data_IF_621626582657
#
_entry.id   IF_621626582657
#
_cell.length_a   1.000
_cell.length_b   1.000
_cell.length_c   1.000
_cell.angle_alpha   90.00
_cell.angle_beta   90.00
_cell.angle_gamma   90.00
#
_symmetry.space_group_name_H-M   'P 1'
#
loop_
_entity.id
_entity.type
_entity.pdbx_description
1 polymer ?
#
# COMPACT_ATOMS: atom_id res chain seq x y z
N UNK A 1 -13.45 -41.13 18.74
CA UNK A 1 -13.49 -39.40 18.20
C UNK A 1 -14.01 -39.38 17.08
N UNK A 2 -15.07 -38.64 16.78
CA UNK A 2 -15.67 -38.72 15.10
C UNK A 2 -14.51 -37.80 14.52
N UNK A 3 -13.88 -38.49 12.84
CA UNK A 3 -13.44 -37.84 12.14
C UNK A 3 -13.29 -36.20 11.73
N UNK A 4 -14.23 -35.87 11.93
CA UNK A 4 -14.64 -34.34 11.40
C UNK A 4 -14.12 -33.13 13.16
N UNK A 5 -14.04 -34.30 14.11
CA UNK A 5 -13.36 -33.26 15.45
C UNK A 5 -11.82 -32.90 14.93
N UNK A 6 -11.79 -33.94 14.63
CA UNK A 6 -9.76 -34.41 14.04
C UNK A 6 -9.66 -33.31 13.24
N UNK A 7 -10.62 -33.77 12.02
CA UNK A 7 -9.91 -32.50 11.11
C UNK A 7 -10.02 -30.92 11.24
N UNK A 8 -11.36 -30.60 12.61
CA UNK A 8 -11.35 -29.34 12.55
C UNK A 8 -10.51 -28.69 13.33
N UNK A 9 -10.14 -29.42 14.41
CA UNK A 9 -8.97 -29.60 15.61
C UNK A 9 -7.51 -28.94 14.86
N UNK A 10 -7.12 -30.26 13.77
CA UNK A 10 -6.04 -29.79 12.92
C UNK A 10 -5.91 -29.00 11.85
N UNK A 11 -7.02 -28.07 11.18
CA UNK A 11 -7.37 -26.97 10.94
C UNK A 11 -7.03 -26.07 11.57
N UNK A 12 -7.57 -25.57 12.63
CA UNK A 12 -7.35 -24.82 14.00
C UNK A 12 -6.15 -24.65 14.29
N UNK A 13 -5.33 -25.50 14.29
CA UNK A 13 -4.30 -25.42 14.86
C UNK A 13 -3.02 -25.18 13.75
N UNK A 14 -3.41 -25.60 12.49
CA UNK A 14 -2.35 -25.48 11.21
C UNK A 14 -2.34 -23.96 10.60
N UNK A 15 -3.81 -23.01 10.92
CA UNK A 15 -3.73 -21.89 11.06
C UNK A 15 -3.57 -21.30 12.23
N UNK A 16 -3.91 -21.69 13.00
CA UNK A 16 -2.91 -20.54 14.32
C UNK A 16 -1.47 -20.85 14.15
N UNK A 17 -0.75 -21.88 13.97
CA UNK A 17 0.61 -21.89 13.60
C UNK A 17 1.15 -21.54 12.78
N UNK A 18 0.58 -21.13 11.27
CA UNK A 18 0.39 -20.69 10.07
C UNK A 18 0.84 -18.71 10.54
N UNK A 19 -0.32 -18.31 11.25
CA UNK A 19 -0.40 -17.28 11.70
C UNK A 19 1.07 -16.47 12.58
N UNK A 20 0.94 -17.38 13.80
CA UNK A 20 2.44 -17.24 14.31
C UNK A 20 3.27 -17.04 13.76
N UNK A 21 4.16 -18.08 12.80
CA UNK A 21 4.94 -18.13 12.54
C UNK A 21 5.10 -17.04 11.06
N UNK A 22 4.12 -16.54 10.41
CA UNK A 22 4.14 -15.46 9.83
C UNK A 22 4.00 -13.64 10.64
N UNK A 23 3.83 -14.16 11.77
CA UNK A 23 3.72 -12.90 12.66
C UNK A 23 5.37 -12.68 13.76
N UNK A 24 6.11 -14.11 13.79
CA UNK A 24 7.56 -13.87 14.07
C UNK A 24 8.46 -13.70 13.04
N UNK A 25 7.99 -14.30 11.38
CA UNK A 25 9.68 -14.43 10.63
C UNK A 25 9.20 -12.89 9.93
N UNK A 26 8.13 -11.84 10.66
CA UNK A 26 7.94 -10.88 9.27
C UNK A 26 9.39 -9.58 9.18
N UNK A 27 9.88 -10.06 9.95
CA UNK A 27 11.63 -9.20 9.45
C UNK A 27 12.19 -9.72 8.63
N UNK A 28 11.83 -11.30 7.68
CA UNK A 28 12.08 -11.55 6.93
C UNK A 28 11.52 -11.73 5.65
N UNK A 29 10.27 -11.98 6.00
CA UNK A 29 8.84 -12.42 5.35
C UNK A 29 8.04 -11.40 4.64
N UNK A 30 8.25 -9.93 5.54
CA UNK A 30 7.84 -9.11 4.67
C UNK A 30 8.49 -8.36 3.57
N UNK A 31 9.77 -7.94 3.73
CA UNK A 31 11.03 -7.70 2.38
C UNK A 31 10.93 -8.39 1.15
N UNK A 32 10.52 -10.16 1.60
CA UNK A 32 10.15 -11.41 0.77
C UNK A 32 8.89 -10.90 -0.30
N UNK A 33 7.97 -10.36 0.55
CA UNK A 33 6.96 -10.64 0.01
C UNK A 33 6.37 -9.09 -0.95
N UNK A 34 7.37 -7.78 -0.13
CA UNK A 34 7.33 -6.91 -1.29
C UNK A 34 8.20 -7.05 -2.26
N UNK A 35 9.03 -7.70 -2.38
CA UNK A 35 9.85 -8.11 -3.08
C UNK A 35 9.62 -8.92 -4.42
N UNK A 36 8.67 -9.96 -4.12
CA UNK A 36 7.30 -10.59 -5.20
C UNK A 36 6.13 -9.86 -5.60
N UNK A 37 5.72 -8.74 -4.94
CA UNK A 37 5.47 -7.70 -5.53
C UNK A 37 6.10 -6.71 -6.63
N UNK A 38 6.95 -6.75 -6.33
CA UNK A 38 8.05 -5.62 -7.05
C UNK A 38 8.20 -6.17 -8.07
N UNK A 39 8.39 -7.58 -8.16
CA UNK A 39 8.63 -8.54 -9.64
C UNK A 39 6.76 -8.34 -10.33
N UNK A 40 6.45 -8.57 -9.63
CA UNK A 40 4.95 -8.20 -10.03
C UNK A 40 4.21 -6.83 -10.90
N UNK A 41 5.01 -5.80 -10.21
CA UNK A 41 4.75 -4.56 -10.52
C UNK A 41 5.89 -4.11 -12.01
N UNK A 42 6.69 -5.24 -11.90
CA UNK A 42 8.20 -4.69 -13.00
C UNK A 42 6.68 -5.80 -13.81
N UNK A 43 6.27 -6.71 -13.88
CA UNK A 43 5.75 -7.43 -15.04
C UNK A 43 4.85 -6.94 -15.49
N UNK A 44 4.42 -6.35 -14.86
CA UNK A 44 2.44 -5.35 -15.16
C UNK A 44 3.28 -4.10 -16.26
N UNK A 45 4.32 -3.58 -15.39
CA UNK A 45 4.85 -2.13 -15.95
C UNK A 45 5.51 -2.61 -17.68
N UNK A 46 6.20 -3.70 -17.59
CA UNK A 46 6.70 -3.91 -19.06
C UNK A 46 5.91 -4.52 -19.85
N UNK A 47 4.32 -5.29 -19.51
CA UNK A 47 3.53 -5.01 -20.25
C UNK A 47 2.95 -4.28 -21.19
N UNK A 48 2.59 -3.16 -20.41
CA UNK A 48 2.01 -1.83 -20.33
C UNK A 48 3.32 -1.40 -21.23
N UNK A 49 4.32 -1.22 -21.18
CA UNK A 49 5.48 -0.49 -21.85
C UNK A 49 4.99 -1.38 -23.44
N UNK A 50 4.98 -2.88 -23.75
CA UNK A 50 4.50 -4.06 -24.72
C UNK A 50 3.82 -2.85 -25.77
N UNK A 51 2.67 -2.17 -24.94
CA UNK A 51 0.91 -1.89 -25.49
C UNK A 51 1.68 -0.39 -26.31
N UNK A 52 2.89 0.13 -26.10
CA UNK A 52 2.86 1.52 -26.04
C UNK A 52 3.15 1.76 -27.73
N UNK A 53 2.56 2.43 -29.31
CA UNK A 53 3.22 2.03 -30.10
C UNK A 53 4.73 2.84 -30.16
N UNK A 54 5.30 2.42 -30.86
CA UNK A 54 7.15 2.66 -31.58
C UNK A 54 7.62 2.05 -30.39
N UNK A 55 7.81 2.06 -29.37
CA UNK A 55 8.48 1.64 -27.62
C UNK A 55 8.05 -0.41 -27.73
N UNK A 56 7.39 -0.48 -27.58
CA UNK A 56 6.63 -1.71 -27.53
C UNK A 56 6.93 -3.28 -28.60
N UNK A 57 7.32 -2.14 -30.04
CA UNK A 57 7.78 -2.98 -30.63
C UNK A 57 9.22 -3.52 -31.32
N UNK A 58 10.04 -2.10 -30.89
CA UNK A 58 11.42 -3.13 -31.10
C UNK A 58 12.50 -2.93 -29.69
N UNK A 59 11.63 -3.41 -28.68
CA UNK A 59 12.05 -4.16 -27.66
C UNK A 59 11.96 -5.43 -27.44
N UNK A 60 12.89 -6.07 -27.37
CA UNK A 60 12.94 -7.70 -26.90
C UNK A 60 12.82 -7.74 -25.64
N UNK A 61 12.07 -9.11 -25.62
CA UNK A 61 11.05 -9.53 -24.05
C UNK A 61 11.95 -9.13 -22.79
N UNK A 62 13.45 -9.46 -23.12
CA UNK A 62 14.26 -9.55 -21.84
C UNK A 62 14.46 -7.69 -21.68
N UNK A 63 14.67 -6.68 -22.89
CA UNK A 63 15.10 -5.58 -22.85
C UNK A 63 13.84 -4.71 -22.14
N UNK A 64 12.47 -4.77 -21.98
CA UNK A 64 11.48 -4.44 -21.39
C UNK A 64 11.39 -5.11 -19.89
N UNK A 65 11.94 -6.21 -19.78
CA UNK A 65 11.80 -6.23 -18.22
C UNK A 65 13.11 -5.65 -17.34
N UNK A 66 13.88 -5.45 -18.10
CA UNK A 66 15.30 -4.63 -17.38
C UNK A 66 14.82 -3.12 -17.44
N UNK A 67 14.22 -2.46 -18.63
CA UNK A 67 13.64 -1.38 -18.67
C UNK A 67 12.57 -0.79 -17.67
N UNK A 68 11.53 -1.89 -17.06
CA UNK A 68 11.17 -1.92 -16.22
C UNK A 68 11.71 -1.58 -14.85
N UNK A 69 12.49 -2.31 -14.50
CA UNK A 69 13.16 -2.58 -12.94
C UNK A 69 13.81 -1.19 -12.91
N UNK A 70 14.67 -0.57 -14.12
CA UNK A 70 15.28 0.34 -14.02
C UNK A 70 14.57 1.47 -13.84
N UNK A 71 13.22 1.85 -14.47
CA UNK A 71 11.83 3.29 -14.00
C UNK A 71 11.61 2.82 -12.49
N UNK A 72 10.99 2.07 -12.20
CA UNK A 72 11.19 1.55 -10.89
C UNK A 72 12.11 1.93 -10.33
N UNK A 73 13.69 1.53 -10.25
CA UNK A 73 14.66 2.02 -9.39
C UNK A 73 14.66 3.76 -9.20
N UNK A 74 14.80 4.27 -10.58
CA UNK A 74 14.88 5.34 -10.63
C UNK A 74 13.74 6.26 -9.82
N UNK A 75 12.38 5.88 -10.01
CA UNK A 75 11.82 6.53 -9.33
C UNK A 75 11.52 6.03 -7.58
N UNK A 76 11.64 4.74 -7.42
CA UNK A 76 12.29 4.47 -5.90
C UNK A 76 13.38 5.81 -5.06
N UNK A 77 14.58 5.79 -6.27
CA UNK A 77 15.53 6.72 -5.99
C UNK A 77 14.99 8.08 -6.04
N UNK A 78 14.27 8.38 -7.10
CA UNK A 78 13.67 10.26 -6.88
C UNK A 78 12.89 10.56 -5.60
N UNK A 79 12.19 9.43 -5.49
CA UNK A 79 11.60 9.44 -4.06
C UNK A 79 12.21 9.07 -2.71
N UNK A 80 12.98 8.44 -2.66
CA UNK A 80 13.94 8.78 -1.19
C UNK A 80 14.79 10.20 -1.58
N UNK A 81 14.84 10.76 -2.38
CA UNK A 81 15.07 11.98 -2.45
C UNK A 81 14.64 13.07 -2.13
N UNK A 82 13.43 13.17 -2.40
CA UNK A 82 12.06 14.05 -2.17
C UNK A 82 12.06 13.95 -0.69
N UNK A 83 12.10 12.60 -0.04
CA UNK A 83 11.92 12.46 1.18
C UNK A 83 12.89 12.64 1.78
N UNK A 84 13.73 12.85 1.80
CA UNK A 84 15.19 13.22 2.29
C UNK A 84 15.41 14.90 2.03
N UNK A 85 15.07 15.24 0.97
CA UNK A 85 15.14 16.95 0.67
C UNK A 85 14.97 17.84 1.59
N UNK A 86 14.13 17.99 3.03
CA UNK A 86 13.44 18.85 3.83
C UNK A 86 14.11 18.42 5.15
N UNK A 87 14.55 17.60 5.37
CA UNK A 87 14.92 16.93 6.46
C UNK A 87 15.35 17.86 7.80
N UNK A 88 16.21 18.50 7.32
CA UNK A 88 16.61 19.52 8.39
C UNK A 88 15.91 20.62 8.97
N UNK A 89 15.43 21.67 7.42
CA UNK A 89 13.82 22.58 7.38
C UNK A 89 12.60 21.94 8.21
N UNK A 90 12.03 20.61 8.72
CA UNK A 90 11.36 20.09 9.17
C UNK A 90 11.63 20.30 10.76
N UNK A 91 12.98 19.72 10.84
CA UNK A 91 13.09 19.93 12.79
C UNK A 91 13.62 21.33 13.03
N UNK A 92 13.62 22.33 11.85
CA UNK A 92 13.92 23.76 12.36
C UNK A 92 12.71 24.82 12.27
N UNK A 93 11.61 24.09 11.63
CA UNK A 93 10.19 24.46 11.72
C UNK A 93 9.30 23.79 13.26
N UNK A 94 9.65 23.00 13.40
CA UNK A 94 9.03 21.96 14.77
C UNK A 94 8.49 23.18 15.75
N UNK A 95 9.29 24.12 16.40
CA UNK A 95 8.90 24.61 17.08
C UNK A 95 7.98 26.07 16.78
N UNK A 96 8.39 26.67 15.91
CA UNK A 96 6.60 27.10 14.71
C UNK A 96 5.29 26.57 14.88
N UNK A 97 5.17 25.46 14.24
CA UNK A 97 4.24 24.62 14.26
C UNK A 97 3.74 24.15 15.64
N UNK A 98 4.15 23.73 16.62
CA UNK A 98 3.93 23.68 18.00
C UNK A 98 3.20 25.15 18.90
N UNK A 99 3.72 25.89 18.38
CA UNK A 99 3.42 27.68 18.60
C UNK A 99 2.24 28.16 17.98
N UNK A 100 1.72 27.62 16.52
CA UNK A 100 0.71 27.52 15.72
C UNK A 100 -0.54 26.05 16.26
N UNK A 101 -0.30 25.20 16.17
CA UNK A 101 -1.18 24.62 16.72
C UNK A 101 -1.59 25.14 18.44
N UNK A 102 -0.92 25.68 19.41
CA UNK A 102 -1.34 26.50 20.64
C UNK A 102 -2.50 27.63 20.29
N UNK A 103 -1.86 28.48 19.01
CA UNK A 103 -2.89 29.66 19.13
C UNK A 103 -4.41 29.24 17.90
N UNK A 104 -4.39 28.20 17.09
CA UNK A 104 -5.12 27.14 16.68
C UNK A 104 -6.39 26.97 17.71
N UNK A 105 -6.10 26.36 18.61
CA UNK A 105 -6.33 25.50 19.87
C UNK A 105 -7.16 26.76 20.67
N UNK A 106 -5.93 27.67 21.00
CA UNK A 106 -6.59 29.00 21.65
C UNK A 106 -7.78 29.64 21.09
N UNK A 107 -7.96 29.80 19.87
CA UNK A 107 -8.63 30.85 19.34
C UNK A 107 -10.11 29.62 18.94
N UNK A 108 -9.82 28.48 19.05
CA UNK A 108 -10.79 27.50 18.94
C UNK A 108 -11.55 27.41 20.44
N UNK A 109 -10.77 27.72 21.20
CA UNK A 109 -11.28 28.13 22.74
C UNK A 109 -12.45 29.05 22.99
N UNK A 110 -11.88 30.29 22.49
CA UNK A 110 -12.01 31.34 22.05
C UNK A 110 -13.84 31.51 21.42
N UNK A 111 -13.85 31.17 20.80
CA UNK A 111 -14.81 30.90 19.65
C UNK A 111 -16.27 30.26 20.72
N UNK A 112 -15.87 29.37 21.38
CA UNK A 112 -16.38 28.66 21.55
C UNK A 112 -16.88 29.10 23.70
N UNK A 113 -16.21 30.22 23.67
CA UNK A 113 -15.88 30.90 25.08
C UNK A 113 -15.95 30.29 26.63
N UNK A 114 -14.93 29.01 26.32
CA UNK A 114 -14.59 27.91 26.99
C UNK A 114 -12.92 28.38 27.75
N UNK A 115 -12.41 29.66 27.02
CA UNK A 115 -10.59 29.87 27.66
C UNK A 115 -10.68 30.55 28.54
N UNK A 116 -11.05 30.48 29.70
CA UNK A 116 -11.12 31.00 31.82
C UNK A 116 -11.98 29.98 31.76
N UNK A 117 -12.12 28.49 31.13
CA UNK A 117 -12.55 27.41 31.78
C UNK A 117 -11.12 26.77 33.03
N UNK A 118 -11.09 26.28 34.08
CA UNK A 118 -10.04 25.73 34.62
C UNK A 118 -9.76 24.00 33.99
N UNK A 119 -10.50 23.49 33.46
CA UNK A 119 -10.84 22.69 32.32
C UNK A 119 -9.82 22.75 30.87
N UNK A 120 -10.07 24.49 30.72
CA UNK A 120 -8.94 24.50 29.83
C UNK A 120 -7.69 24.88 29.59
N UNK A 121 -7.39 25.31 30.98
CA UNK A 121 -6.43 25.66 31.00
C UNK A 121 -5.39 23.76 31.89
N UNK A 122 -6.21 23.43 31.98
CA UNK A 122 -5.73 21.66 32.39
C UNK A 122 -5.06 21.04 31.23
N UNK A 123 -6.24 21.50 30.00
CA UNK A 123 -6.00 20.30 28.87
C UNK A 123 -5.06 21.02 28.30
N UNK A 124 -4.78 22.47 28.10
CA UNK A 124 -3.46 23.34 27.25
C UNK A 124 -2.07 22.57 27.83
N UNK A 125 -1.97 22.52 29.06
CA UNK A 125 -1.37 22.08 29.83
C UNK A 125 -0.74 20.85 29.77
N UNK A 126 -1.71 19.71 29.90
CA UNK A 126 -1.01 18.39 29.35
C UNK A 126 -1.30 18.15 27.90
N UNK A 127 -1.80 18.66 26.61
CA UNK A 127 -1.23 18.45 25.75
C UNK A 127 -0.11 19.03 25.55
N UNK A 128 0.27 20.45 25.90
CA UNK A 128 1.70 21.07 25.99
C UNK A 128 2.77 20.05 26.68
N UNK A 129 2.40 19.13 27.80
CA UNK A 129 2.85 18.09 28.07
C UNK A 129 3.36 16.91 27.18
N UNK A 130 2.42 16.06 26.56
CA UNK A 130 2.04 15.47 25.77
C UNK A 130 2.66 15.35 24.37
N UNK A 131 2.55 16.64 23.69
CA UNK A 131 2.30 16.75 22.43
C UNK A 131 3.97 16.70 21.85
N UNK A 132 4.74 16.09 21.86
CA UNK A 132 6.46 16.11 21.38
C UNK A 132 6.52 16.68 19.62
N UNK A 133 6.14 17.65 19.22
CA UNK A 133 6.60 17.79 17.84
C UNK A 133 7.73 17.68 17.14
N UNK A 134 8.27 18.21 17.71
CA UNK A 134 10.03 17.48 17.16
C UNK A 134 10.40 16.00 17.66
N UNK A 135 9.51 15.39 18.45
CA UNK A 135 9.66 13.73 18.31
C UNK A 135 8.90 13.26 17.55
N UNK A 136 7.63 13.78 17.33
CA UNK A 136 6.74 13.29 15.93
C UNK A 136 7.50 13.20 14.85
N UNK A 137 8.32 14.52 14.66
CA UNK A 137 9.20 14.53 13.07
C UNK A 137 10.02 13.68 13.45
N UNK A 138 10.79 13.77 14.41
CA UNK A 138 12.43 12.22 14.13
C UNK A 138 11.82 11.55 14.17
N UNK A 139 10.73 10.92 14.41
CA UNK A 139 9.87 9.37 14.86
C UNK A 139 9.82 9.22 13.02
N UNK A 140 8.85 10.10 12.58
CA UNK A 140 8.46 10.11 11.18
C UNK A 140 10.11 10.18 9.99
N UNK A 141 10.75 10.97 9.94
CA UNK A 141 11.92 10.62 9.76
C UNK A 141 12.92 9.51 9.74
N UNK A 142 12.72 9.29 10.89
CA UNK A 142 13.07 7.37 11.23
C UNK A 142 12.54 6.02 10.61
N UNK A 143 11.49 6.89 10.17
CA UNK A 143 10.60 5.74 9.93
C UNK A 143 10.69 5.57 8.08
N UNK A 144 10.75 6.99 7.85
CA UNK A 144 11.31 7.32 6.11
C UNK A 144 12.47 6.75 6.10
N UNK A 145 13.68 6.80 6.60
CA UNK A 145 14.86 5.83 6.65
C UNK A 145 14.67 4.52 6.56
N UNK A 146 13.68 4.13 7.51
CA UNK A 146 13.82 2.84 7.77
C UNK A 146 12.92 1.87 6.37
N UNK A 147 12.01 2.78 5.80
CA UNK A 147 11.28 2.54 4.75
C UNK A 147 12.19 2.42 3.52
N UNK A 148 13.25 3.27 3.44
CA UNK A 148 14.13 2.85 2.48
C UNK A 148 15.39 1.95 2.86
N UNK A 149 15.63 1.78 3.68
CA UNK A 149 16.69 0.50 4.03
C UNK A 149 15.88 -0.68 3.74
N UNK A 150 14.33 -1.08 4.22
CA UNK A 150 13.62 -1.92 3.30
C UNK A 150 13.65 -2.18 2.11
N UNK A 151 12.95 -1.03 1.58
CA UNK A 151 12.97 -0.57 0.17
C UNK A 151 14.15 -0.86 -0.74
N UNK A 152 15.61 -0.69 -0.42
CA UNK A 152 16.71 -1.72 -0.55
C UNK A 152 17.41 -2.68 -0.54
N UNK A 153 16.44 -3.23 0.87
CA UNK A 153 16.61 -5.10 0.98
C UNK A 153 15.60 -5.88 -0.24
N UNK A 154 14.47 -5.27 -0.50
CA UNK A 154 13.21 -5.32 -0.89
C UNK A 154 13.94 -5.64 -2.64
N UNK A 155 14.55 -4.66 -3.45
CA UNK A 155 15.04 -4.43 -4.37
C UNK A 155 15.84 -5.43 -4.57
N UNK A 156 17.11 -5.57 -3.51
CA UNK A 156 18.36 -6.82 -3.68
C UNK A 156 17.26 -8.30 -3.93
N UNK A 157 16.21 -8.27 -3.32
CA UNK A 157 15.48 -9.63 -3.41
C UNK A 157 15.18 -9.64 -4.54
N UNK A 158 14.22 -8.33 -5.25
CA UNK A 158 13.25 -8.42 -6.43
C UNK A 158 14.67 -8.97 -7.37
N UNK A 159 15.58 -8.01 -7.87
CA UNK A 159 17.22 -8.72 -8.73
C UNK A 159 16.85 -10.11 -8.58
N UNK A 160 17.63 -10.44 -7.79
CA UNK A 160 17.70 -11.76 -7.13
C UNK A 160 16.39 -13.01 -8.29
N UNK A 161 15.36 -12.63 -7.64
CA UNK A 161 14.51 -13.10 -8.02
C UNK A 161 14.22 -13.31 -9.52
N UNK A 162 14.17 -12.00 -9.70
CA UNK A 162 14.30 -11.83 -11.36
C UNK A 162 15.66 -12.38 -12.41
N UNK A 163 16.71 -12.45 -11.52
CA UNK A 163 17.49 -13.11 -12.20
C UNK A 163 17.36 -14.95 -12.12
N UNK A 164 16.64 -15.43 -10.83
CA UNK A 164 16.32 -16.65 -10.44
C UNK A 164 15.70 -17.30 -11.85
N UNK A 165 14.62 -16.42 -11.98
CA UNK A 165 12.85 -16.86 -12.41
C UNK A 165 12.74 -18.14 -13.18
N UNK A 166 13.57 -17.81 -14.44
CA UNK A 166 13.84 -18.53 -15.45
C UNK A 166 13.80 -20.30 -15.05
N UNK A 167 15.07 -19.92 -13.81
CA UNK A 167 15.35 -21.29 -12.89
C UNK A 167 14.36 -22.16 -11.96
N UNK A 168 13.89 -21.18 -11.10
CA UNK A 168 12.52 -21.15 -10.19
C UNK A 168 11.80 -21.84 -10.74
N UNK A 169 10.94 -21.36 -11.87
CA UNK A 169 9.57 -22.05 -12.64
C UNK A 169 9.84 -23.15 -13.11
N UNK A 170 11.21 -23.65 -13.39
CA UNK A 170 11.49 -24.86 -14.32
C UNK A 170 11.46 -26.05 -12.85
N UNK A 171 12.21 -25.69 -11.25
CA UNK A 171 12.09 -26.17 -10.92
C UNK A 171 11.22 -26.71 -9.71
N UNK A 172 9.77 -25.54 -9.59
CA UNK A 172 8.77 -25.89 -9.13
C UNK A 172 8.23 -26.68 -9.92
N UNK A 173 7.67 -26.40 -11.72
CA UNK A 173 7.26 -27.31 -12.51
C UNK A 173 7.85 -29.02 -12.42
N UNK A 174 8.76 -28.90 -12.19
CA UNK A 174 9.82 -30.25 -12.05
C UNK A 174 9.51 -30.91 -10.68
N UNK A 175 9.10 -30.44 -9.49
CA UNK A 175 9.14 -31.26 -8.07
C UNK A 175 7.41 -31.73 -8.11
N UNK A 176 6.49 -30.68 -9.01
CA UNK A 176 5.40 -31.06 -8.73
C UNK A 176 4.66 -31.63 -9.96
N UNK A 177 5.38 -32.54 -10.75
CA UNK A 177 5.47 -33.15 -12.00
C UNK A 177 4.38 -34.15 -10.98
N UNK A 178 3.18 -34.77 -11.73
CA UNK A 178 2.10 -35.60 -11.47
C UNK A 178 1.14 -35.53 -10.13
N UNK A 179 1.58 -34.33 -9.37
CA UNK A 179 0.55 -34.56 -8.27
C UNK A 179 -0.65 -32.99 -8.39
N UNK A 180 -0.19 -32.13 -9.40
CA UNK A 180 -1.75 -31.13 -9.87
C UNK A 180 -1.09 -29.99 -10.43
N UNK A 181 -1.73 -29.71 -11.50
CA UNK A 181 -1.61 -28.36 -12.91
C UNK A 181 -1.90 -27.42 -12.14
N UNK A 182 -0.39 -26.61 -11.32
CA UNK A 182 -0.39 -25.19 -10.75
C UNK A 182 -0.05 -24.71 -11.96
N UNK A 183 0.37 -24.81 -13.58
CA UNK A 183 0.86 -23.95 -14.20
C UNK A 183 -0.10 -22.62 -14.74
N UNK A 184 -1.74 -23.35 -14.76
CA UNK A 184 -2.67 -22.36 -15.01
C UNK A 184 -3.20 -21.13 -13.75
N UNK A 185 -2.79 -21.75 -12.89
CA UNK A 185 -2.79 -20.67 -11.30
C UNK A 185 -1.44 -20.05 -11.37
N UNK A 186 -0.52 -20.39 -11.30
CA UNK A 186 0.39 -19.86 -11.38
C UNK A 186 0.69 -18.55 -12.54
N UNK A 187 0.13 -18.83 -13.66
CA UNK A 187 -0.25 -17.70 -14.80
C UNK A 187 -1.49 -16.70 -14.67
N UNK A 188 -2.37 -17.28 -14.18
CA UNK A 188 -3.54 -16.28 -13.60
C UNK A 188 -3.06 -15.67 -12.65
N UNK A 189 -2.57 -16.05 -11.46
CA UNK A 189 -1.84 -15.40 -10.39
C UNK A 189 -1.07 -14.53 -11.06
N UNK A 190 -0.13 -14.32 -12.38
CA UNK A 190 1.21 -13.88 -12.39
C UNK A 190 0.36 -12.26 -13.17
N UNK A 191 -0.35 -12.73 -14.24
CA UNK A 191 -1.22 -11.90 -15.30
C UNK A 191 -2.28 -10.92 -14.83
N UNK A 192 -2.91 -11.32 -13.23
CA UNK A 192 -3.85 -10.87 -12.81
C UNK A 192 -3.56 -9.67 -11.89
N UNK A 193 -2.64 -9.85 -10.82
CA UNK A 193 -1.91 -9.52 -9.89
C UNK A 193 -0.84 -8.52 -10.53
N UNK A 194 -0.50 -8.83 -11.22
CA UNK A 194 0.77 -8.08 -11.91
C UNK A 194 -0.12 -6.59 -12.85
N UNK A 195 -1.00 -7.13 -13.58
CA UNK A 195 -0.98 -5.55 -14.01
C UNK A 195 -2.35 -5.08 -13.00
N UNK A 196 -2.73 -5.26 -12.09
CA UNK A 196 -3.43 -4.60 -11.12
C UNK A 196 -2.66 -3.95 -10.74
N UNK A 197 -1.65 -4.69 -9.76
CA UNK A 197 -0.30 -4.00 -8.82
C UNK A 197 0.37 -2.55 -9.83
N UNK A 198 0.50 -2.94 -11.08
CA UNK A 198 1.26 -1.78 -12.09
C UNK A 198 0.21 -0.84 -12.39
N UNK A 199 -0.76 -1.49 -12.68
CA UNK A 199 -1.84 0.21 -12.36
C UNK A 199 -2.12 0.85 -11.57
N UNK A 200 -2.12 -0.01 -10.07
CA UNK A 200 -2.63 0.84 -8.80
C UNK A 200 -1.13 1.86 -8.86
N UNK A 201 -0.14 0.75 -8.94
CA UNK A 201 1.32 2.41 -8.74
C UNK A 201 1.30 3.31 -9.64
N UNK A 202 0.93 2.85 -11.15
CA UNK A 202 0.56 4.37 -11.75
C UNK A 202 -0.53 5.22 -11.12
N UNK A 203 -1.60 4.96 -11.00
CA UNK A 203 -2.37 6.03 -10.06
C UNK A 203 -2.01 6.32 -9.27
N UNK A 204 -1.15 5.46 -7.96
CA UNK A 204 -1.02 6.19 -7.36
C UNK A 204 0.36 7.58 -7.19
N UNK A 205 1.22 7.36 -8.54
CA UNK A 205 2.04 8.59 -9.39
C UNK A 205 1.04 9.69 -9.42
N UNK A 206 0.03 9.21 -10.23
CA UNK A 206 -0.82 10.59 -10.35
C UNK A 206 -1.42 11.21 -9.76
N UNK A 207 -1.77 10.08 -8.47
CA UNK A 207 -2.51 10.43 -7.73
C UNK A 207 -1.53 11.84 -6.71
N UNK A 208 -0.22 11.49 -6.44
CA UNK A 208 0.76 11.94 -6.31
C UNK A 208 1.23 13.58 -6.45
N UNK A 209 1.07 13.18 -8.29
CA UNK A 209 1.76 14.14 -8.94
C UNK A 209 0.18 15.76 -8.82
N UNK A 210 -0.77 15.18 -8.98
CA UNK A 210 -2.06 15.71 -9.01
C UNK A 210 -2.36 16.22 -7.23
N UNK A 211 -1.62 16.03 -6.42
CA UNK A 211 -1.49 16.31 -4.81
C UNK A 211 -0.47 17.61 -4.35
N UNK A 212 0.54 17.26 -5.01
CA UNK A 212 1.55 17.99 -5.50
C UNK A 212 1.52 19.32 -6.04
N UNK A 213 0.44 19.19 -6.84
CA UNK A 213 0.58 20.17 -7.81
C UNK A 213 -0.59 21.28 -7.12
N UNK A 214 -1.67 20.64 -6.65
CA UNK A 214 -2.53 21.35 -5.43
C UNK A 214 -1.64 21.87 -4.14
N UNK A 215 -1.06 21.09 -3.47
CA UNK A 215 -0.24 21.55 -2.17
C UNK A 215 0.51 22.90 -2.34
N UNK A 216 1.73 22.41 -4.16
CA UNK A 216 2.04 23.40 -4.66
C UNK A 216 1.55 24.95 -4.64
N UNK A 217 0.13 24.71 -5.21
CA UNK A 217 -0.80 26.63 -5.92
C UNK A 217 -0.90 27.20 -4.27
N UNK A 218 -0.95 26.36 -2.96
CA UNK A 218 -1.10 26.91 -1.97
C UNK A 218 -0.04 27.50 -1.27
N UNK A 219 0.97 27.14 -1.80
CA UNK A 219 2.61 27.01 -1.17
C UNK A 219 2.74 26.09 0.42
N UNK A 220 1.90 25.10 0.55
CA UNK A 220 2.45 24.17 1.46
C UNK A 220 3.53 23.87 1.28
N UNK A 221 4.50 24.55 2.88
CA UNK A 221 6.13 23.41 3.12
C UNK A 221 5.57 21.37 3.04
N UNK A 222 7.02 21.53 2.48
CA UNK A 222 7.04 19.77 2.29
C UNK A 222 5.96 19.22 1.21
N UNK A 223 5.70 19.86 0.73
CA UNK A 223 4.28 19.42 -0.75
C UNK A 223 4.88 18.00 -1.15
N UNK A 224 6.94 18.08 -1.80
CA UNK A 224 7.07 16.90 -2.20
C UNK A 224 7.13 15.77 -1.71
N UNK A 225 6.98 15.95 0.13
CA UNK A 225 7.35 14.62 0.61
C UNK A 225 5.72 14.28 0.86
N UNK A 226 4.95 15.00 1.29
CA UNK A 226 3.42 14.67 1.65
C UNK A 226 3.05 13.80 -0.13
N UNK A 227 3.22 14.65 -0.94
CA UNK A 227 3.19 13.79 -2.35
C UNK A 227 3.40 12.61 -2.37
N UNK A 228 4.34 12.41 -2.36
CA UNK A 228 5.06 10.85 -1.87
C UNK A 228 4.00 10.00 -0.68
N UNK A 229 4.06 10.57 -0.01
CA UNK A 229 3.41 9.93 1.53
C UNK A 229 1.84 9.33 0.58
N UNK A 230 1.56 10.44 -0.22
CA UNK A 230 -0.07 10.41 -0.84
C UNK A 230 0.07 8.94 -1.93
N UNK A 231 0.72 9.36 -2.41
CA UNK A 231 1.05 8.27 -3.24
C UNK A 231 1.18 6.90 -2.99
N UNK A 232 2.30 6.70 -1.76
CA UNK A 232 2.15 5.24 -0.82
C UNK A 232 1.04 5.08 -0.32
N UNK A 233 -0.08 6.25 0.34
CA UNK A 233 -0.84 5.62 1.13
C UNK A 233 -2.33 5.35 -0.04
N UNK A 234 -2.30 5.78 -0.87
CA UNK A 234 -2.97 4.84 -2.15
C UNK A 234 -3.26 3.35 -1.99
N UNK A 235 -2.40 2.41 -1.92
CA UNK A 235 -1.78 0.95 -1.49
C UNK A 235 -3.06 0.21 -0.31
N UNK A 236 -3.31 1.60 0.27
CA UNK A 236 -4.08 1.16 1.66
C UNK A 236 -5.09 1.74 1.37
N UNK A 237 -6.46 0.03 1.42
CA UNK A 237 -8.07 0.70 1.43
C UNK A 237 -8.33 1.37 2.49
N UNK A 238 -8.94 2.33 1.88
CA UNK A 238 -9.98 3.32 2.99
C UNK A 238 -9.60 4.39 3.98
N UNK A 239 -8.33 3.67 5.16
CA UNK A 239 -7.41 4.34 5.43
C UNK A 239 -6.20 5.24 5.00
N UNK A 240 -6.15 4.80 3.68
CA UNK A 240 -5.22 5.18 3.00
C UNK A 240 -5.44 7.11 2.27
N UNK A 241 -6.77 6.94 1.82
CA UNK A 241 -7.08 7.82 1.31
C UNK A 241 -7.79 8.81 2.31
N UNK A 242 -8.32 8.27 3.14
CA UNK A 242 -8.51 9.60 4.38
C UNK A 242 -7.14 10.29 4.75
N UNK A 243 -6.12 9.34 5.22
CA UNK A 243 -4.76 9.83 5.54
C UNK A 243 -4.18 10.79 4.64
N UNK A 244 -3.80 10.32 2.93
CA UNK A 244 -3.78 11.21 2.22
C UNK A 244 -4.23 12.70 1.94
N UNK A 245 -5.61 12.51 2.90
CA UNK A 245 -6.16 13.87 2.81
C UNK A 245 -6.38 15.00 3.75
N UNK A 246 -5.76 13.95 5.19
CA UNK A 246 -5.77 14.68 6.73
C UNK A 246 -4.64 15.01 6.63
N UNK A 247 -3.50 14.80 5.90
CA UNK A 247 -1.75 14.93 6.72
C UNK A 247 -1.69 16.08 5.97
N UNK A 248 -2.27 16.35 4.92
CA UNK A 248 -1.55 17.93 4.10
C UNK A 248 -2.52 19.10 4.77
N UNK A 249 -3.84 18.65 5.11
CA UNK A 249 -4.60 19.64 5.18
C UNK A 249 -4.49 19.67 7.24
N UNK A 250 -4.16 18.80 7.91
CA UNK A 250 -3.55 19.09 9.09
C UNK A 250 -2.33 20.18 8.87
N UNK A 251 -0.61 19.57 8.08
CA UNK A 251 0.36 20.54 7.85
C UNK A 251 -0.16 21.99 7.41
N UNK A 252 -1.29 22.33 6.82
CA UNK A 252 -1.29 23.39 6.09
C UNK A 252 -1.86 24.19 7.31
N UNK A 253 -2.49 23.63 8.20
CA UNK A 253 -3.38 24.46 9.46
C UNK A 253 -1.99 24.73 10.05
N UNK A 254 -1.19 24.21 10.53
CA UNK A 254 -0.19 24.42 11.20
C UNK A 254 0.44 25.13 10.98
N UNK A 255 0.96 25.54 9.41
CA UNK A 255 2.11 26.21 8.45
C UNK A 255 0.90 27.91 8.71
N UNK A 256 -0.04 28.24 8.12
CA UNK A 256 -0.92 29.18 8.21
C UNK A 256 -1.54 29.57 9.48
N UNK A 257 -1.90 28.92 10.48
CA UNK A 257 -2.66 29.47 11.45
C UNK A 257 -4.02 29.96 11.02
N UNK A 258 -4.29 29.60 10.29
CA UNK A 258 -5.50 29.65 9.63
C UNK A 258 -6.57 28.90 8.47
N UNK A 259 -7.49 29.34 8.52
CA UNK A 259 -8.80 27.85 7.90
C UNK A 259 -8.90 27.79 6.16
N UNK A 260 -8.42 29.13 5.62
CA UNK A 260 -8.69 29.09 4.18
C UNK A 260 -7.95 27.83 3.02
N UNK A 261 -7.09 27.78 3.89
CA UNK A 261 -5.92 27.40 2.98
C UNK A 261 -5.80 25.80 3.50
N UNK A 262 -5.92 25.11 4.42
CA UNK A 262 -6.60 23.89 5.06
C UNK A 262 -7.70 23.45 4.39
N UNK A 263 -8.87 24.10 4.42
CA UNK A 263 -10.23 24.09 3.71
C UNK A 263 -9.91 23.89 2.20
N UNK A 264 -9.33 24.63 1.79
CA UNK A 264 -8.91 24.69 0.30
C UNK A 264 -8.17 23.35 -0.17
N UNK A 265 -7.28 23.23 0.38
CA UNK A 265 -6.32 21.78 0.23
C UNK A 265 -7.58 20.49 0.62
N UNK A 266 -8.29 20.94 1.83
CA UNK A 266 -9.28 19.83 1.95
C UNK A 266 -10.07 19.12 0.74
N UNK A 267 -10.36 20.15 0.24
CA UNK A 267 -11.55 20.27 -0.37
C UNK A 267 -10.86 19.58 -2.16
N UNK A 268 -9.52 19.97 -2.55
CA UNK A 268 -9.13 19.93 -3.30
C UNK A 268 -8.48 18.58 -3.50
N UNK A 269 -7.86 18.11 -2.45
CA UNK A 269 -7.54 16.49 -2.07
C UNK A 269 -8.44 15.37 -1.87
N UNK A 270 -9.60 15.95 -1.50
CA UNK A 270 -10.56 14.74 -1.45
C UNK A 270 -11.43 14.89 -2.98
N UNK A 271 -11.39 15.95 -3.52
CA UNK A 271 -12.45 15.70 -4.72
C UNK A 271 -11.06 14.82 -5.88
N UNK A 272 -9.73 15.31 -5.57
CA UNK A 272 -8.67 14.17 -6.81
C UNK A 272 -8.99 12.68 -6.11
N UNK A 273 -8.68 12.27 -4.57
CA UNK A 273 -8.65 11.44 -4.32
C UNK A 273 -10.12 10.51 -4.15
N UNK A 274 -11.37 11.34 -4.26
CA UNK A 274 -12.80 10.87 -4.68
C UNK A 274 -12.45 10.50 -6.53
N UNK A 275 -12.82 11.28 -6.89
CA UNK A 275 -12.37 10.73 -8.35
C UNK A 275 -11.02 9.73 -9.25
N UNK A 276 -10.06 9.57 -7.99
CA UNK A 276 -8.86 8.51 -8.89
C UNK A 276 -9.72 7.26 -7.71
N UNK A 277 -10.30 7.28 -6.65
CA UNK A 277 -10.45 6.13 -5.68
C UNK A 277 -11.80 5.48 -6.13
N UNK A 278 -12.74 6.22 -6.46
CA UNK A 278 -13.99 5.85 -7.31
C UNK A 278 -14.49 6.19 -8.57
N UNK A 279 -13.39 6.69 -9.74
CA UNK A 279 -14.24 6.41 -10.52
C UNK A 279 -13.05 6.17 -11.51
N UNK A 280 -11.58 6.46 -11.83
CA UNK A 280 -10.60 5.99 -12.37
C UNK A 280 -10.05 4.63 -11.97
N UNK A 281 -9.56 4.61 -10.22
CA UNK A 281 -10.04 2.97 -10.35
C UNK A 281 -10.36 1.63 -10.95
N UNK A 282 -11.68 2.19 -10.63
CA UNK A 282 -13.21 1.14 -10.46
C UNK A 282 -12.87 0.98 -12.27
N UNK A 283 -13.09 2.27 -12.92
CA UNK A 283 -12.73 1.96 -14.43
C UNK A 283 -11.46 0.90 -15.16
N UNK A 284 -10.44 1.62 -14.35
CA UNK A 284 -8.93 0.88 -15.06
C UNK A 284 -8.97 -0.27 -14.42
N UNK A 285 -9.51 -0.79 -13.68
CA UNK A 285 -9.91 -1.96 -12.68
C UNK A 285 -10.41 -2.85 -12.99
N UNK A 286 -11.57 -2.99 -13.81
CA UNK A 286 -13.17 -3.59 -14.14
C UNK A 286 -13.16 -4.72 -14.36
N UNK A 287 -12.46 -5.83 -13.58
CA UNK A 287 -12.84 -7.50 -13.46
C UNK A 287 -11.29 -7.94 -12.92
N UNK A 288 -10.54 -7.24 -12.84
CA UNK A 288 -9.41 -7.43 -12.34
C UNK A 288 -9.04 -8.53 -11.02
N UNK A 289 -10.04 -7.69 -9.53
CA UNK A 289 -10.20 -8.72 -8.09
C UNK A 289 -11.68 -8.49 -7.91
N UNK A 290 -11.97 -10.15 -7.73
CA UNK A 290 -13.28 -10.57 -7.45
C UNK A 290 -13.15 -10.51 -5.72
N UNK A 291 -13.20 -9.60 -5.11
CA UNK A 291 -13.12 -9.42 -3.74
C UNK A 291 -14.53 -9.06 -3.04
N UNK A 292 -15.26 -9.70 -2.08
CA UNK A 292 -16.39 -8.74 -1.21
C UNK A 292 -16.02 -7.39 -0.93
N UNK A 293 -16.31 -6.10 -0.72
CA UNK A 293 -16.00 -4.97 0.29
C UNK A 293 -16.16 -5.61 1.63
N UNK A 294 -16.50 -6.45 2.20
CA UNK A 294 -15.97 -7.40 3.50
C UNK A 294 -14.91 -7.77 3.62
N UNK A 295 -14.70 -8.51 3.06
CA UNK A 295 -13.45 -9.62 2.88
C UNK A 295 -12.29 -8.56 2.88
N UNK A 296 -12.23 -7.44 1.74
CA UNK A 296 -11.45 -6.28 1.76
C UNK A 296 -11.05 -5.80 3.47
N UNK A 297 -12.49 -5.86 3.95
CA UNK A 297 -12.03 -4.71 5.28
C UNK A 297 -11.59 -6.18 6.02
N UNK A 298 -11.81 -7.20 6.40
CA UNK A 298 -11.50 -8.20 7.22
C UNK A 298 -10.14 -8.30 6.92
N UNK A 299 -9.41 -8.43 5.92
CA UNK A 299 -8.13 -8.86 4.70
C UNK A 299 -7.08 -7.18 5.58
N UNK A 300 -7.83 -6.50 5.64
CA UNK A 300 -6.81 -5.02 5.80
C UNK A 300 -6.60 -5.43 7.32
N UNK A 301 -8.00 -5.47 7.97
CA UNK A 301 -7.68 -5.86 9.87
C UNK A 301 -6.46 -6.78 10.00
N UNK A 302 -6.78 -7.75 9.30
CA UNK A 302 -6.05 -9.39 9.57
C UNK A 302 -4.63 -9.26 8.89
N UNK A 303 -4.27 -8.77 7.63
CA UNK A 303 -3.18 -8.45 7.83
C UNK A 303 -2.20 -6.83 8.67
N UNK A 304 -2.70 -6.14 9.32
CA UNK A 304 -2.25 -5.12 9.83
C UNK A 304 -2.03 -5.53 10.96
N UNK A 305 -2.78 -6.69 11.40
CA UNK A 305 -2.68 -7.12 12.75
C UNK A 305 -1.19 -8.11 12.89
N UNK A 306 -0.95 -8.83 11.75
CA UNK A 306 0.16 -10.15 11.56
C UNK A 306 1.19 -8.74 10.82
N UNK A 307 1.03 -7.52 10.34
CA UNK A 307 2.53 -7.13 9.77
C UNK A 307 2.42 -5.47 9.61
N UNK A 308 1.53 -5.09 10.64
CA UNK A 308 1.75 -3.47 10.77
C UNK A 308 0.68 -2.56 9.16
N UNK A 309 1.74 -1.55 9.06
CA UNK A 309 1.68 -0.79 8.04
C UNK A 309 1.78 -1.48 6.58
N UNK A 310 3.09 -2.79 6.71
CA UNK A 310 3.31 -3.59 5.59
C UNK A 310 2.35 -4.37 5.20
N UNK A 311 1.50 -5.27 6.21
CA UNK A 311 0.29 -5.79 5.65
C UNK A 311 -0.35 -5.35 5.52
N UNK A 312 -1.38 -4.07 5.97
CA UNK A 312 -1.58 -3.32 5.29
C UNK A 312 -1.55 -3.05 3.70
N UNK A 313 -0.76 -2.70 3.20
CA UNK A 313 -0.33 -2.76 1.69
C UNK A 313 -0.51 -3.81 1.33
N UNK A 314 -0.33 -4.92 2.04
CA UNK A 314 -0.26 -6.24 1.24
C UNK A 314 -1.33 -6.98 1.41
N UNK A 315 -2.39 -6.27 1.52
CA UNK A 315 -4.13 -7.05 1.71
C UNK A 315 -4.54 -7.26 1.06
N UNK A 316 -4.83 -6.41 0.14
CA UNK A 316 -5.94 -6.77 -1.20
C UNK A 316 -4.63 -7.68 -2.21
N UNK A 317 -3.69 -7.71 -2.82
CA UNK A 317 -2.84 -8.53 -3.64
C UNK A 317 -2.48 -10.34 -2.58
N UNK A 318 -2.20 -10.15 -1.33
CA UNK A 318 -2.32 -10.98 -0.34
C UNK A 318 -3.34 -11.81 -0.12
N UNK A 319 -4.64 -11.17 -0.28
CA UNK A 319 -5.81 -12.07 0.20
C UNK A 319 -6.30 -12.72 -1.57
N UNK A 320 -6.31 -11.67 -2.39
CA UNK A 320 -6.32 -12.20 -3.68
C UNK A 320 -5.28 -13.28 -3.63
N UNK A 321 -4.09 -13.50 -4.07
CA UNK A 321 -3.28 -14.29 -3.98
C UNK A 321 -3.70 -16.21 -3.44
N UNK A 322 -4.01 -15.57 -1.98
CA UNK A 322 -4.75 -16.20 -0.97
C UNK A 322 -6.14 -17.45 -1.71
N UNK A 323 -6.74 -16.33 -1.95
CA UNK A 323 -7.97 -16.42 -2.67
C UNK A 323 -7.68 -17.89 -3.77
N UNK A 324 -6.60 -17.20 -4.59
CA UNK A 324 -6.45 -18.10 -5.94
C UNK A 324 -5.93 -19.36 -5.87
N UNK A 325 -5.06 -19.44 -4.52
CA UNK A 325 -4.32 -20.92 -4.37
C UNK A 325 -5.42 -21.76 -3.57
N UNK A 326 -6.30 -20.79 -3.06
CA UNK A 326 -7.60 -21.63 -2.19
C UNK A 326 -8.38 -22.63 -2.97
N UNK A 327 -8.01 -21.53 -4.31
CA UNK A 327 -9.45 -22.15 -5.58
C UNK A 327 -8.69 -22.97 -6.31
N UNK A 328 -7.44 -23.43 -6.30
CA UNK A 328 -6.98 -24.79 -7.00
C UNK A 328 -7.41 -25.79 -6.18
N UNK A 329 -7.65 -26.18 -5.20
CA UNK A 329 -7.95 -27.22 -4.78
C UNK A 329 -9.25 -27.38 -4.06
N UNK A 330 -10.01 -28.91 -4.27
CA UNK A 330 -11.33 -29.02 -4.39
C UNK A 330 -12.00 -28.76 -3.15
N UNK A 331 -10.74 -29.19 -1.96
CA UNK A 331 -11.23 -29.08 -0.23
C UNK A 331 -11.33 -27.49 0.39
N UNK A 332 -10.60 -26.64 -0.37
CA UNK A 332 -10.86 -25.27 0.08
C UNK A 332 -11.18 -24.34 -0.62
N UNK A 333 -12.14 -25.35 -2.12
CA UNK A 333 -12.64 -24.18 -3.12
C UNK A 333 -13.85 -23.42 -2.36
N UNK A 334 -14.56 -23.72 -1.67
CA UNK A 334 -15.72 -23.39 -0.58
C UNK A 334 -15.36 -22.18 -0.18
N UNK A 335 -14.11 -22.23 0.71
CA UNK A 335 -13.64 -20.88 1.29
C UNK A 335 -13.11 -19.64 0.39
N UNK A 336 -12.66 -20.39 -0.53
CA UNK A 336 -12.28 -19.30 -1.67
C UNK A 336 -13.64 -18.61 -2.19
N UNK A 337 -14.41 -19.02 -2.70
CA UNK A 337 -15.80 -19.00 -2.92
C UNK A 337 -16.33 -17.68 -1.50
N UNK A 338 -16.43 -18.09 -0.88
CA UNK A 338 -16.95 -16.89 0.68
C UNK A 338 -16.11 -16.00 0.19
N UNK A 339 -14.71 -15.76 -0.14
CA UNK A 339 -13.97 -14.46 -0.73
C UNK A 339 -14.12 -13.66 -1.48
N UNK A 340 -15.03 -14.44 -2.57
CA UNK A 340 -15.86 -13.79 -3.74
C UNK A 340 -16.98 -12.97 -3.89
N UNK A 341 -16.71 -11.99 -4.79
CA UNK A 341 -18.56 -11.04 -4.91
C UNK A 341 -19.39 -12.21 -5.20
N UNK A 342 -18.60 -12.92 -6.66
CA UNK A 342 -19.56 -13.53 -7.39
C UNK A 342 -19.80 -15.00 -6.58
N UNK A 343 -21.04 -15.32 -7.13
CA UNK A 343 -21.81 -16.88 -6.88
C UNK A 343 -20.73 -18.02 -7.66
N UNK A 344 -20.18 -17.36 -8.57
CA UNK A 344 -19.30 -18.58 -9.33
C UNK A 344 -17.96 -18.83 -8.72
N UNK A 345 -17.75 -19.64 -8.76
CA UNK A 345 -16.04 -19.95 -7.94
C UNK A 345 -15.40 -20.20 -9.29
N UNK A 346 -14.04 -19.49 -8.91
CA UNK A 346 -12.86 -19.26 -9.66
C UNK A 346 -12.67 -20.81 -10.15
N UNK A 347 -12.18 -20.85 -12.20
CA UNK A 347 -12.41 -22.20 -12.59
C UNK A 347 -11.41 -22.98 -12.05
N UNK A 348 -11.77 -24.03 -12.41
CA UNK A 348 -11.33 -24.98 -11.42
C UNK A 348 -9.89 -25.24 -12.74
N UNK A 349 -8.71 -26.00 -12.22
CA UNK A 349 -7.52 -25.97 -13.03
C UNK A 349 -7.85 -27.40 -14.06
N UNK A 350 -8.84 -28.06 -13.95
CA UNK A 350 -9.86 -29.26 -15.01
C UNK A 350 -10.62 -28.80 -15.82
N UNK A 351 -11.44 -27.13 -15.41
CA UNK A 351 -12.20 -26.87 -16.12
C UNK A 351 -11.68 -25.93 -17.47
N UNK A 352 -10.52 -24.98 -17.22
CA UNK A 352 -9.58 -24.77 -18.17
C UNK A 352 -8.88 -25.45 -19.64
N UNK A 353 -9.74 -26.21 -19.68
CA UNK A 353 -9.15 -27.58 -20.74
C UNK A 353 -10.25 -27.38 -21.77
N UNK A 354 -12.12 -27.05 -21.70
CA UNK A 354 -12.69 -27.47 -22.30
C UNK A 354 -12.83 -25.85 -23.09
#
# INVERSE_FOLDING_TARGET
>A
MKPDLVACTCVLVITVITGWVLYIGRTVLVPIAFAIITCYVIYGLAEILRRVPHVGKRLGPGTRYTSAAVIILIAAYLAAELLLADTDRMVAVAPKYESTLLALLTRFAALLHIETEATWTAFRRDLLGAVNVQGILTSLLGSVSSMMATAFVVMLYAAFFMFEHRKFRRKLLAVMRGKTDLEPVIDAVNEKIGTYLALKALLGVVLGILSYISMRLVHLEFAALLAVLVALLNFVPYAGSLLSVALPTLLAALQFGQWSEPITLLIALSVINFVIGNVVDPWLMSGSLNLSPAVILISLATWTAIWGIAGAFLAVPGTVALTIFLSAFDSTRPIALLLTRDDVPPPAASESRM
#
